data_IF_209378117905
#
_entry.id   IF_209378117905
#
_cell.length_a   1.000
_cell.length_b   1.000
_cell.length_c   1.000
_cell.angle_alpha   90.00
_cell.angle_beta   90.00
_cell.angle_gamma   90.00
#
_symmetry.space_group_name_H-M   'P 1'
#
loop_
_entity.id
_entity.type
_entity.pdbx_description
1 polymer ?
#
# COMPACT_ATOMS: atom_id res chain seq x y z
N UNK A 1 -7.02 -9.40 -40.24
CA UNK A 1 -5.99 -9.30 -39.48
C UNK A 1 -6.48 -9.05 -38.04
N UNK A 2 -6.10 -9.90 -37.51
CA UNK A 2 -6.32 -10.17 -35.89
C UNK A 2 -5.71 -9.04 -35.43
N UNK A 3 -6.54 -7.92 -34.41
CA UNK A 3 -6.70 -7.15 -33.54
C UNK A 3 -5.80 -6.77 -32.92
N UNK A 4 -4.48 -6.00 -32.86
CA UNK A 4 -3.47 -6.13 -31.95
C UNK A 4 -4.05 -5.96 -30.33
N UNK A 5 -3.19 -6.65 -29.45
CA UNK A 5 -3.87 -6.45 -28.14
C UNK A 5 -3.71 -5.27 -27.75
N UNK A 6 -4.04 -4.54 -26.89
CA UNK A 6 -3.47 -3.13 -26.10
C UNK A 6 -4.27 -3.18 -25.02
N UNK A 7 -3.05 -2.55 -23.85
CA UNK A 7 -3.37 -2.54 -22.31
C UNK A 7 -2.61 -1.19 -22.18
N UNK A 8 -3.16 -0.79 -21.03
CA UNK A 8 -2.42 0.23 -20.39
C UNK A 8 -1.28 0.01 -19.19
N UNK A 9 -0.96 -1.28 -18.94
CA UNK A 9 -0.70 -2.44 -17.60
C UNK A 9 0.35 -3.38 -18.60
N UNK A 10 1.76 -3.28 -18.83
CA UNK A 10 2.31 -4.43 -19.33
C UNK A 10 3.50 -4.74 -18.67
N UNK A 11 3.28 -6.56 -18.30
CA UNK A 11 4.60 -7.08 -17.36
C UNK A 11 5.55 -7.64 -18.32
N UNK A 12 7.04 -7.40 -18.00
CA UNK A 12 7.87 -8.10 -18.42
C UNK A 12 9.04 -8.86 -17.53
N UNK A 13 10.25 -9.24 -18.33
CA UNK A 13 11.12 -9.47 -16.75
C UNK A 13 13.19 -9.00 -17.92
N UNK A 14 13.14 -8.81 -17.10
CA UNK A 14 14.49 -8.39 -16.61
C UNK A 14 15.58 -9.45 -16.17
N UNK A 15 16.62 -10.46 -17.07
CA UNK A 15 17.74 -10.90 -15.89
C UNK A 15 18.92 -10.19 -16.23
N UNK A 16 19.65 -10.43 -15.09
CA UNK A 16 20.78 -10.01 -14.11
C UNK A 16 21.67 -10.29 -15.17
N UNK A 17 21.47 -11.00 -15.78
CA UNK A 17 22.93 -11.25 -17.56
C UNK A 17 23.16 -10.41 -18.37
N UNK A 18 21.63 -10.35 -18.65
CA UNK A 18 21.69 -8.94 -19.56
C UNK A 18 21.07 -7.76 -20.02
N UNK A 19 20.41 -7.55 -18.68
CA UNK A 19 20.58 -5.94 -18.59
C UNK A 19 21.32 -5.16 -18.24
N UNK A 20 21.49 -3.59 -18.66
CA UNK A 20 22.51 -2.79 -18.39
C UNK A 20 22.39 -2.51 -17.06
N UNK A 21 23.76 -2.18 -16.06
CA UNK A 21 24.00 -1.73 -14.89
C UNK A 21 22.66 -0.93 -14.62
N UNK A 22 23.01 0.04 -15.30
CA UNK A 22 22.14 1.49 -14.62
C UNK A 22 20.56 1.29 -15.47
N UNK A 23 19.93 -0.37 -15.01
CA UNK A 23 18.45 -0.28 -15.93
C UNK A 23 17.63 0.82 -15.09
N UNK A 24 17.71 0.71 -13.84
CA UNK A 24 17.24 1.75 -13.04
C UNK A 24 16.81 3.31 -13.62
N UNK A 25 18.15 3.81 -14.20
CA UNK A 25 18.41 4.67 -14.62
C UNK A 25 17.84 5.06 -15.98
N UNK A 26 17.57 4.00 -16.73
CA UNK A 26 16.97 3.90 -18.21
C UNK A 26 15.26 3.81 -17.77
N UNK A 27 14.49 3.15 -16.73
CA UNK A 27 13.53 3.10 -16.31
C UNK A 27 12.81 4.47 -16.11
N UNK A 28 13.93 5.06 -15.38
CA UNK A 28 13.45 6.84 -15.05
C UNK A 28 13.12 7.78 -15.85
N UNK A 29 14.46 7.24 -17.01
CA UNK A 29 14.49 8.28 -18.19
C UNK A 29 13.10 7.97 -19.11
N UNK A 30 12.14 6.86 -19.08
CA UNK A 30 11.26 6.70 -19.86
C UNK A 30 10.01 7.38 -19.64
N UNK A 31 9.92 7.72 -18.03
CA UNK A 31 9.08 8.62 -17.42
C UNK A 31 7.69 7.91 -17.27
N UNK A 32 7.91 6.80 -17.31
CA UNK A 32 6.73 5.53 -17.50
C UNK A 32 6.65 5.27 -15.83
N UNK A 33 5.68 5.38 -14.75
CA UNK A 33 5.83 4.38 -13.28
C UNK A 33 5.77 3.12 -13.78
N UNK A 34 6.27 3.04 -12.98
CA UNK A 34 6.85 1.36 -12.58
C UNK A 34 6.94 0.82 -11.57
N UNK A 35 7.07 -0.51 -11.43
CA UNK A 35 7.25 -1.69 -10.20
C UNK A 35 8.22 -2.79 -10.68
N UNK A 36 9.50 -2.95 -9.91
CA UNK A 36 9.70 -4.01 -10.36
C UNK A 36 9.80 -5.06 -8.89
N UNK A 37 9.95 -6.67 -9.47
CA UNK A 37 9.89 -7.10 -8.21
C UNK A 37 11.69 -6.99 -7.80
N UNK A 38 11.69 -7.94 -6.43
CA UNK A 38 13.10 -8.10 -5.78
C UNK A 38 13.57 -8.80 -6.98
N UNK A 39 15.00 -9.38 -6.86
CA UNK A 39 15.28 -10.13 -7.54
C UNK A 39 15.17 -11.58 -7.47
N UNK A 40 14.58 -12.10 -8.24
CA UNK A 40 14.18 -13.88 -8.11
C UNK A 40 15.63 -14.72 -8.67
N UNK A 41 16.33 -15.21 -7.54
CA UNK A 41 17.64 -15.51 -7.81
C UNK A 41 17.49 -17.40 -6.92
N UNK A 42 16.33 -17.30 -6.62
CA UNK A 42 16.27 -18.35 -5.28
C UNK A 42 14.84 -19.59 -6.69
N UNK A 43 14.90 -19.28 -7.28
CA UNK A 43 13.84 -19.84 -8.35
C UNK A 43 14.47 -21.29 -8.62
N UNK A 44 13.61 -21.79 -8.73
CA UNK A 44 13.85 -23.56 -9.08
C UNK A 44 13.00 -24.10 -9.97
N UNK A 45 13.43 -24.80 -11.22
CA UNK A 45 12.40 -25.15 -12.38
C UNK A 45 12.34 -26.24 -11.91
N UNK A 46 10.60 -26.91 -12.02
CA UNK A 46 10.82 -28.03 -11.46
C UNK A 46 10.84 -28.92 -12.55
N UNK A 47 10.70 -28.83 -13.59
CA UNK A 47 11.26 -29.88 -14.57
C UNK A 47 12.87 -30.05 -14.26
N UNK A 48 13.79 -29.49 -14.19
CA UNK A 48 15.22 -29.82 -13.88
C UNK A 48 15.41 -30.11 -12.64
N UNK A 49 15.25 -29.23 -11.94
CA UNK A 49 15.39 -28.91 -10.76
C UNK A 49 16.49 -28.05 -10.05
N UNK A 50 17.07 -27.59 -11.37
CA UNK A 50 18.07 -26.46 -11.06
C UNK A 50 18.28 -25.06 -10.50
N UNK A 51 18.39 -23.97 -10.33
CA UNK A 51 18.10 -22.47 -10.27
C UNK A 51 17.83 -22.33 -11.71
N UNK A 52 16.54 -21.15 -11.58
CA UNK A 52 16.45 -20.48 -12.71
C UNK A 52 17.15 -19.46 -12.84
N UNK A 53 17.87 -18.98 -13.97
CA UNK A 53 18.53 -17.60 -14.22
C UNK A 53 17.77 -16.72 -13.53
N UNK A 54 18.93 -15.57 -12.54
CA UNK A 54 18.24 -14.61 -11.85
C UNK A 54 17.54 -13.42 -12.62
N UNK A 55 16.42 -13.15 -12.18
CA UNK A 55 15.84 -12.08 -12.98
C UNK A 55 14.63 -11.48 -12.36
N UNK A 56 14.05 -10.50 -12.45
CA UNK A 56 13.17 -9.26 -12.06
C UNK A 56 11.62 -9.50 -12.98
N UNK A 57 10.80 -9.59 -11.90
CA UNK A 57 9.62 -9.56 -12.67
C UNK A 57 9.51 -7.52 -12.82
N UNK A 58 8.76 -7.09 -13.96
CA UNK A 58 8.56 -5.47 -14.18
C UNK A 58 7.11 -5.35 -14.45
N UNK A 59 6.89 -4.10 -13.98
CA UNK A 59 5.24 -3.72 -14.67
C UNK A 59 5.45 -2.65 -14.99
N UNK A 60 5.10 -2.07 -15.92
CA UNK A 60 4.93 -0.49 -16.99
C UNK A 60 3.20 0.07 -16.80
N UNK A 61 2.97 0.92 -16.23
CA UNK A 61 1.82 2.01 -16.42
C UNK A 61 1.79 3.16 -16.92
N UNK A 62 0.97 3.16 -18.13
CA UNK A 62 1.15 3.89 -19.29
C UNK A 62 -0.29 4.64 -18.89
N UNK A 63 -0.25 5.82 -19.18
CA UNK A 63 -1.55 6.66 -19.05
C UNK A 63 -2.59 6.32 -20.68
N UNK A 64 -1.97 5.74 -21.71
CA UNK A 64 -2.85 5.35 -22.86
C UNK A 64 -2.53 4.11 -23.31
N UNK A 65 -3.26 3.65 -23.97
CA UNK A 65 -3.70 2.20 -23.99
C UNK A 65 -1.82 1.92 -25.09
N UNK A 66 -1.30 1.42 -24.98
CA UNK A 66 0.23 0.61 -25.93
C UNK A 66 -0.57 -0.63 -26.38
N UNK A 67 0.17 -0.85 -27.43
CA UNK A 67 0.22 -2.50 -28.09
C UNK A 67 1.54 -3.62 -27.39
N UNK A 68 1.26 -4.51 -27.91
CA UNK A 68 2.14 -5.26 -27.25
C UNK A 68 3.14 -5.09 -28.18
N UNK A 69 3.60 -4.92 -29.42
CA UNK A 69 4.73 -4.52 -30.09
C UNK A 69 5.33 -3.42 -30.08
N UNK A 70 4.97 -2.52 -29.60
CA UNK A 70 5.21 -0.62 -28.92
C UNK A 70 5.87 -1.00 -27.62
N UNK A 71 5.35 -1.76 -26.95
CA UNK A 71 6.27 -2.25 -25.53
C UNK A 71 7.18 -3.32 -25.43
N UNK A 72 7.05 -4.12 -26.32
CA UNK A 72 8.28 -5.26 -26.56
C UNK A 72 9.55 -4.69 -26.84
N UNK A 73 9.08 -3.80 -28.00
CA UNK A 73 10.32 -2.88 -28.73
C UNK A 73 11.17 -2.15 -27.93
N UNK A 74 10.09 -1.08 -26.85
CA UNK A 74 10.33 -0.12 -25.97
C UNK A 74 11.46 -1.28 -25.32
N UNK A 75 11.33 -1.95 -24.46
CA UNK A 75 12.07 -2.60 -23.57
C UNK A 75 13.14 -3.48 -23.73
N UNK A 76 12.89 -4.27 -25.49
CA UNK A 76 14.31 -4.76 -25.75
C UNK A 76 14.96 -3.44 -25.95
N UNK A 77 14.81 -2.65 -26.80
CA UNK A 77 15.97 -1.82 -26.98
C UNK A 77 16.62 -1.18 -26.05
N UNK A 78 15.99 -0.71 -25.16
CA UNK A 78 16.29 0.12 -23.59
C UNK A 78 16.81 -0.91 -22.66
N UNK A 79 16.33 -1.89 -22.34
CA UNK A 79 16.76 -2.74 -21.82
C UNK A 79 17.48 -4.02 -21.62
N UNK A 80 17.44 -4.38 -23.18
CA UNK A 80 17.85 -6.02 -23.07
C UNK A 80 16.97 -6.86 -22.83
N UNK A 81 15.46 -6.81 -22.35
CA UNK A 81 14.40 -7.83 -22.12
C UNK A 81 14.38 -8.74 -23.47
N UNK A 82 13.97 -9.82 -22.83
CA UNK A 82 13.38 -10.78 -24.10
C UNK A 82 12.04 -10.03 -24.76
N UNK A 83 11.75 -10.52 -25.58
CA UNK A 83 10.98 -9.79 -26.28
C UNK A 83 9.01 -9.42 -25.99
N UNK A 84 9.44 -11.16 -25.25
CA UNK A 84 7.35 -11.50 -24.46
C UNK A 84 7.48 -10.14 -23.46
N UNK A 85 6.28 -9.81 -23.72
CA UNK A 85 5.47 -8.91 -22.47
C UNK A 85 4.08 -9.63 -22.25
N UNK A 86 3.48 -9.56 -21.16
CA UNK A 86 1.81 -9.74 -20.98
C UNK A 86 1.17 -8.64 -20.58
N UNK A 87 -0.29 -8.85 -20.87
CA UNK A 87 -0.97 -7.68 -20.15
C UNK A 87 -1.01 -8.65 -18.55
N UNK A 88 -0.96 -6.73 -18.37
CA UNK A 88 -1.62 -7.44 -16.52
C UNK A 88 -3.15 -7.50 -16.64
N UNK A 89 -3.52 -8.44 -15.94
CA UNK A 89 -4.99 -8.59 -15.89
C UNK A 89 -5.31 -7.84 -14.43
N UNK A 90 -4.85 -8.28 -13.37
CA UNK A 90 -5.02 -7.94 -12.03
C UNK A 90 -3.60 -7.36 -11.45
N UNK A 91 -3.29 -6.15 -11.07
CA UNK A 91 -2.72 -5.60 -10.38
C UNK A 91 -2.77 -6.05 -8.92
N UNK A 92 -3.45 -6.26 -8.29
CA UNK A 92 -3.23 -7.31 -6.96
C UNK A 92 -2.79 -8.70 -6.93
N UNK A 93 -2.80 -9.08 -8.31
CA UNK A 93 -2.42 -10.77 -8.16
C UNK A 93 -1.00 -10.80 -9.30
N UNK A 94 -0.76 -9.82 -9.71
CA UNK A 94 0.56 -9.36 -10.34
C UNK A 94 2.11 -9.07 -8.79
N UNK A 95 1.22 -8.08 -7.71
CA UNK A 95 2.18 -7.61 -6.60
C UNK A 95 2.60 -9.10 -5.72
N UNK A 96 1.16 -10.13 -5.43
CA UNK A 96 1.02 -11.45 -5.05
C UNK A 96 2.51 -12.48 -5.70
N UNK A 97 2.19 -12.28 -6.77
CA UNK A 97 3.11 -12.82 -7.81
C UNK A 97 5.04 -12.53 -7.67
N UNK A 98 4.51 -11.14 -7.16
CA UNK A 98 6.14 -10.80 -7.17
C UNK A 98 6.99 -11.32 -5.63
N UNK A 99 5.80 -11.30 -4.74
CA UNK A 99 6.64 -12.10 -3.68
C UNK A 99 6.67 -13.18 -3.64
N UNK A 100 5.71 -13.96 -4.55
CA UNK A 100 5.61 -15.16 -4.16
C UNK A 100 4.19 -15.36 -3.08
N UNK A 101 3.76 -14.71 -2.55
CA UNK A 101 2.71 -14.95 -1.16
C UNK A 101 2.09 -16.13 -1.54
N UNK A 102 1.41 -16.24 -2.70
CA UNK A 102 0.34 -17.24 -2.84
C UNK A 102 0.92 -18.57 -2.92
N UNK A 103 1.98 -18.93 -2.94
CA UNK A 103 2.72 -19.91 -3.36
C UNK A 103 3.82 -20.26 -2.31
N UNK A 104 3.11 -21.94 -1.61
CA UNK A 104 4.13 -22.31 -0.77
C UNK A 104 4.97 -22.97 -0.85
N UNK A 105 5.40 -23.27 -1.70
CA UNK A 105 6.14 -24.65 -2.78
C UNK A 105 7.31 -23.27 -3.26
N UNK A 106 7.16 -22.17 -3.61
CA UNK A 106 8.04 -20.72 -4.07
C UNK A 106 8.70 -20.40 -3.12
N UNK A 107 9.84 -20.24 -3.42
CA UNK A 107 10.61 -19.09 -2.65
C UNK A 107 10.18 -17.95 -2.18
N UNK A 108 9.83 -17.40 -1.10
CA UNK A 108 9.15 -16.09 -0.59
C UNK A 108 10.48 -15.18 -0.52
N UNK A 109 9.95 -13.68 -1.18
CA UNK A 109 10.34 -12.47 -1.33
C UNK A 109 10.13 -11.58 -0.55
N UNK A 110 11.07 -10.75 0.26
CA UNK A 110 10.93 -9.84 1.03
C UNK A 110 9.80 -8.36 0.09
N UNK A 111 9.06 -7.49 0.30
CA UNK A 111 8.00 -6.74 -0.04
C UNK A 111 9.25 -5.62 0.00
N UNK A 112 10.09 -5.41 0.96
CA UNK A 112 10.96 -3.80 1.26
C UNK A 112 11.56 -3.87 0.04
N UNK A 113 12.43 -5.42 -0.70
CA UNK A 113 13.15 -5.55 -1.86
C UNK A 113 12.38 -4.98 -3.05
N UNK A 114 11.13 -4.76 -3.15
CA UNK A 114 10.48 -3.95 -4.08
C UNK A 114 11.19 -2.31 -4.42
N UNK A 115 11.37 -2.30 -5.78
CA UNK A 115 11.51 -0.97 -6.42
C UNK A 115 10.32 -0.79 -7.04
N UNK A 116 10.52 1.08 -7.27
CA UNK A 116 9.43 1.69 -8.00
C UNK A 116 9.84 3.32 -7.99
N UNK A 117 9.36 3.78 -9.44
CA UNK A 117 9.54 4.73 -9.51
C UNK A 117 8.44 5.39 -10.55
N UNK A 118 9.31 6.43 -11.15
CA UNK A 118 8.40 7.85 -11.47
C UNK A 118 6.74 7.89 -11.39
N UNK A 119 6.57 8.06 -10.09
CA UNK A 119 5.27 8.73 -9.85
C UNK A 119 4.72 7.65 -9.34
N UNK A 120 5.09 6.46 -9.50
CA UNK A 120 4.02 4.90 -8.83
C UNK A 120 4.30 5.40 -7.11
N UNK A 121 2.72 5.61 -6.51
CA UNK A 121 2.68 5.34 -5.34
C UNK A 121 2.44 3.98 -4.68
N UNK A 122 4.00 3.51 -4.46
CA UNK A 122 3.60 1.70 -3.78
C UNK A 122 3.34 1.81 -2.76
N UNK A 123 3.33 2.44 -1.52
CA UNK A 123 2.43 2.45 -0.29
C UNK A 123 1.52 2.48 -0.40
N UNK A 124 0.67 3.72 -1.21
CA UNK A 124 -0.83 3.23 -1.44
C UNK A 124 -1.15 2.34 -2.61
N UNK A 125 -0.37 1.50 -3.00
CA UNK A 125 -0.94 0.30 -3.92
C UNK A 125 -0.79 -0.67 -2.84
N UNK A 126 0.27 -0.91 -2.19
CA UNK A 126 0.16 -1.76 -1.36
C UNK A 126 -0.98 -2.00 -0.12
N UNK A 127 -1.51 -0.77 0.47
CA UNK A 127 -2.50 -0.88 1.07
C UNK A 127 -3.78 -0.71 0.74
N UNK A 128 -3.72 -0.08 -0.29
CA UNK A 128 -4.88 -0.72 -1.44
C UNK A 128 -5.28 -2.00 -1.49
N UNK A 129 -4.30 -2.83 -2.14
CA UNK A 129 -4.29 -4.12 -2.17
C UNK A 129 -4.46 -5.01 -0.56
N UNK A 130 -3.85 -4.69 0.40
CA UNK A 130 -4.12 -5.05 1.80
C UNK A 130 -4.96 -4.44 2.83
N UNK A 131 -6.32 -3.95 2.12
CA UNK A 131 -7.46 -3.86 2.28
C UNK A 131 -7.48 -3.70 3.80
N UNK A 132 -7.93 -5.06 4.14
CA UNK A 132 -8.03 -5.80 5.68
C UNK A 132 -7.02 -5.63 6.52
N UNK A 133 -5.66 -5.48 6.27
CA UNK A 133 -4.96 -5.21 7.04
C UNK A 133 -4.49 -4.03 7.43
N UNK A 134 -4.82 -2.78 6.19
CA UNK A 134 -5.14 -1.42 6.64
C UNK A 134 -6.81 -1.50 7.69
N UNK A 135 -8.05 -1.99 7.45
CA UNK A 135 -8.72 -1.89 8.17
C UNK A 135 -8.22 -2.01 9.85
N UNK A 136 -7.28 -3.38 10.10
CA UNK A 136 -7.00 -3.62 11.18
C UNK A 136 -5.98 -2.74 12.11
N UNK A 137 -5.20 -2.25 11.27
CA UNK A 137 -4.41 -1.12 11.46
C UNK A 137 -5.05 -0.17 11.69
N UNK A 138 -6.11 0.62 10.88
CA UNK A 138 -7.05 1.62 11.37
C UNK A 138 -7.71 1.26 13.10
N UNK A 139 -8.51 0.53 13.02
CA UNK A 139 -9.30 -0.28 13.96
C UNK A 139 -8.41 0.29 15.23
N UNK A 140 -6.84 -0.79 15.20
CA UNK A 140 -5.99 -0.65 16.37
C UNK A 140 -5.54 0.81 16.32
N UNK A 141 -5.15 1.81 15.75
CA UNK A 141 -4.49 2.97 15.94
C UNK A 141 -6.12 3.97 16.72
N UNK A 142 -7.42 3.76 16.09
CA UNK A 142 -8.53 4.09 16.74
C UNK A 142 -8.79 3.44 18.70
N UNK A 143 -8.76 2.25 18.84
CA UNK A 143 -8.15 1.51 20.08
C UNK A 143 -7.50 1.82 21.07
N UNK A 144 -6.62 1.90 20.40
CA UNK A 144 -5.15 2.18 21.23
C UNK A 144 -5.48 3.83 21.64
N UNK A 145 -5.53 4.40 20.78
CA UNK A 145 -5.35 5.77 21.17
C UNK A 145 -6.28 6.14 21.71
N UNK A 146 -7.73 5.52 21.74
CA UNK A 146 -9.09 5.72 22.38
C UNK A 146 -9.74 6.68 21.84
N UNK A 147 -9.59 6.90 20.37
CA UNK A 147 -10.04 7.87 19.61
C UNK A 147 -11.69 7.62 19.54
N UNK A 148 -12.68 8.90 19.84
CA UNK A 148 -14.00 8.60 19.45
C UNK A 148 -14.16 10.01 18.89
N UNK A 149 -13.80 10.55 18.42
CA UNK A 149 -13.93 11.64 17.19
C UNK A 149 -13.23 11.54 15.82
N UNK A 150 -13.94 11.84 14.88
CA UNK A 150 -13.63 11.80 13.49
C UNK A 150 -12.26 12.67 13.42
N UNK A 151 -11.96 14.05 13.83
CA UNK A 151 -10.59 15.07 13.89
C UNK A 151 -9.52 14.29 14.54
N UNK A 152 -10.20 13.55 15.51
CA UNK A 152 -8.44 13.38 16.35
C UNK A 152 -7.84 12.24 15.13
N UNK A 153 -8.94 11.19 14.79
CA UNK A 153 -8.27 10.43 13.77
C UNK A 153 -7.52 11.00 12.32
N UNK A 154 -8.21 12.01 12.09
CA UNK A 154 -7.86 12.75 10.86
C UNK A 154 -6.45 13.87 11.03
N UNK A 155 -6.44 14.49 12.40
CA UNK A 155 -5.10 15.09 12.93
C UNK A 155 -3.76 13.79 13.11
N UNK A 156 -4.59 12.79 13.55
CA UNK A 156 -3.39 11.20 13.72
C UNK A 156 -2.66 10.90 12.65
N UNK A 157 -3.40 10.72 11.55
CA UNK A 157 -2.91 10.03 10.07
C UNK A 157 -1.89 11.13 9.16
N UNK A 158 -3.04 12.37 9.51
CA UNK A 158 -1.92 13.71 8.66
C UNK A 158 -0.95 13.79 9.32
N UNK A 159 -0.55 13.78 10.62
CA UNK A 159 0.85 13.67 11.32
C UNK A 159 1.37 12.53 11.26
N UNK A 160 1.07 11.38 10.83
CA UNK A 160 1.91 10.18 10.45
C UNK A 160 2.45 9.77 9.72
N UNK A 161 1.38 9.70 8.53
CA UNK A 161 1.26 9.04 7.17
C UNK A 161 -0.24 10.02 6.29
N UNK A 162 0.44 10.40 5.05
CA UNK A 162 -0.25 10.78 4.13
C UNK A 162 -1.35 9.84 3.64
N UNK A 163 -0.80 8.65 3.70
CA UNK A 163 -1.10 7.59 2.81
C UNK A 163 -2.13 7.28 3.22
N UNK A 164 -2.10 7.05 4.93
CA UNK A 164 -3.25 6.35 5.62
C UNK A 164 -4.22 7.39 5.79
N UNK A 165 -4.15 8.99 5.87
CA UNK A 165 -5.02 9.48 5.68
C UNK A 165 -6.07 9.41 4.57
N UNK A 166 -4.98 9.42 3.05
CA UNK A 166 -6.42 9.26 1.76
C UNK A 166 -7.05 8.14 2.43
N UNK A 167 -6.47 7.14 2.30
CA UNK A 167 -7.63 5.66 2.46
C UNK A 167 -8.53 6.03 3.78
N UNK A 168 -8.06 6.83 4.85
CA UNK A 168 -9.30 6.75 6.03
C UNK A 168 -10.48 7.44 5.62
N UNK A 169 -9.96 8.36 4.57
CA UNK A 169 -10.94 9.87 3.83
C UNK A 169 -12.03 8.59 2.90
N UNK A 170 -11.37 7.84 2.24
CA UNK A 170 -12.08 6.91 1.09
C UNK A 170 -13.12 6.11 1.67
N UNK A 171 -13.06 5.53 3.50
CA UNK A 171 -13.56 4.18 4.18
C UNK A 171 -14.66 5.55 5.32
N UNK A 172 -14.58 7.03 4.81
CA UNK A 172 -14.96 7.89 6.38
C UNK A 172 -16.63 7.70 6.26
N UNK A 173 -17.34 6.90 5.82
CA UNK A 173 -18.41 6.45 6.29
C UNK A 173 -18.52 5.31 7.79
N UNK A 174 -17.67 4.32 7.21
CA UNK A 174 -17.19 3.30 7.95
C UNK A 174 -16.37 3.70 9.78
N UNK A 175 -15.32 4.47 9.47
CA UNK A 175 -14.42 4.72 10.33
C UNK A 175 -15.71 5.99 11.38
N UNK A 176 -16.46 6.76 10.69
CA UNK A 176 -17.12 7.89 11.23
C UNK A 176 -18.20 6.67 12.29
N UNK A 177 -19.02 5.86 11.62
CA UNK A 177 -19.89 4.95 12.14
C UNK A 177 -19.29 4.13 13.56
N UNK A 178 -17.83 3.74 13.23
CA UNK A 178 -17.38 2.96 14.03
C UNK A 178 -17.12 4.04 15.54
N UNK A 179 -16.26 5.30 14.77
CA UNK A 179 -15.97 6.30 16.39
C UNK A 179 -17.85 6.58 17.47
N UNK A 180 -18.74 6.67 16.15
CA UNK A 180 -20.29 6.58 16.67
C UNK A 180 -20.41 5.55 17.83
N UNK A 181 -20.13 4.44 17.52
CA UNK A 181 -20.55 3.51 18.49
C UNK A 181 -19.90 3.27 19.56
N UNK A 182 -18.36 3.31 19.41
CA UNK A 182 -17.33 3.84 20.28
C UNK A 182 -17.79 4.93 21.42
N UNK A 183 -18.04 6.19 21.16
CA UNK A 183 -18.84 7.42 21.91
C UNK A 183 -19.79 7.29 22.70
N UNK A 184 -20.92 6.34 22.02
CA UNK A 184 -22.10 5.84 23.16
C UNK A 184 -21.76 5.02 23.63
N UNK A 185 -20.83 3.56 23.77
CA UNK A 185 -20.40 2.62 24.41
C UNK A 185 -20.98 3.12 25.78
N UNK A 186 -21.71 1.69 26.69
CA UNK A 186 -22.02 2.22 28.16
C UNK A 186 -21.06 2.62 29.02
N UNK A 187 -20.09 1.81 28.47
CA UNK A 187 -18.19 1.78 29.50
C UNK A 187 -17.69 2.56 29.88
N UNK A 188 -18.42 3.33 28.42
CA UNK A 188 -17.27 5.01 28.12
C UNK A 188 -18.11 5.91 28.35
N UNK A 189 -19.55 5.71 28.52
CA UNK A 189 -20.26 6.70 29.40
C UNK A 189 -20.09 6.81 30.89
N UNK A 190 -19.86 5.88 31.53
CA UNK A 190 -19.22 5.61 33.08
C UNK A 190 -18.34 6.28 33.35
N UNK A 191 -16.98 6.61 32.48
CA UNK A 191 -16.12 7.20 32.93
C UNK A 191 -16.36 8.48 32.42
N UNK A 192 -16.56 9.16 31.34
CA UNK A 192 -17.29 10.60 31.36
C UNK A 192 -17.89 11.41 32.50
N UNK A 193 -19.08 9.87 32.92
CA UNK A 193 -20.18 11.15 34.15
C UNK A 193 -19.24 10.69 35.48
N UNK A 194 -18.23 10.08 35.44
CA UNK A 194 -17.77 10.36 36.37
C UNK A 194 -16.43 11.42 36.38
N UNK A 195 -15.63 11.63 35.69
CA UNK A 195 -14.93 12.77 35.14
C UNK A 195 -16.11 14.44 35.17
N UNK A 196 -17.51 14.33 35.06
CA UNK A 196 -18.13 15.26 35.07
C UNK A 196 -18.33 15.34 36.58
N UNK A 197 -18.53 14.65 37.37
CA UNK A 197 -18.42 15.11 38.72
C UNK A 197 -18.01 15.22 39.47
N UNK A 198 -16.34 14.95 39.40
CA UNK A 198 -15.56 15.09 39.49
C UNK A 198 -14.98 16.62 39.24
N UNK A 199 -15.30 17.12 38.37
CA UNK A 199 -14.85 18.28 38.26
C UNK A 199 -16.23 19.53 38.52
N UNK A 200 -17.14 19.44 38.98
CA UNK A 200 -18.09 19.73 39.43
C UNK A 200 -18.09 20.06 41.63
N UNK A 201 -18.07 19.15 41.41
CA UNK A 201 -17.59 18.45 42.93
C UNK A 201 -16.12 19.23 43.30
N UNK A 202 -15.36 19.51 42.51
CA UNK A 202 -14.14 20.44 43.00
C UNK A 202 -14.01 21.59 42.44
N UNK A 203 -15.56 22.43 42.22
CA UNK A 203 -15.16 23.51 42.16
C UNK A 203 -16.66 23.94 42.97
N UNK A 204 -17.23 23.29 43.63
CA UNK A 204 -18.29 23.55 44.81
C UNK A 204 -17.50 23.20 45.98
N UNK A 205 -16.32 23.08 46.39
CA UNK A 205 -15.68 22.98 47.78
C UNK A 205 -14.65 25.03 48.15
N UNK A 206 -14.71 25.47 46.97
CA UNK A 206 -14.56 27.05 47.01
C UNK A 206 -15.05 27.87 47.79
N UNK A 207 -16.20 28.05 48.10
CA UNK A 207 -16.88 28.95 49.01
C UNK A 207 -16.13 29.50 50.50
N UNK A 208 -15.32 29.86 50.83
CA UNK A 208 -15.21 30.14 52.08
C UNK A 208 -15.90 31.93 52.49
N UNK A 209 -17.20 31.63 53.14
CA UNK A 209 -17.51 32.83 53.59
C UNK A 209 -16.91 33.60 54.20
N UNK A 210 -16.63 34.77 53.97
CA UNK A 210 -16.01 35.79 55.32
C UNK A 210 -17.08 37.07 54.78
N UNK A 211 -17.35 37.12 55.43
CA UNK A 211 -18.45 38.40 56.20
C UNK A 211 -18.67 38.66 57.70
N UNK A 212 -17.02 39.24 58.04
CA UNK A 212 -17.54 40.41 59.27
C UNK A 212 -18.63 40.54 60.24
N UNK A 213 -18.55 41.05 61.36
CA UNK A 213 -17.62 41.93 62.36
C UNK A 213 -16.99 41.13 63.45
#
# INVERSE_FOLDING_TARGET
>A
MAKEKRSNKWAFLIYKESAPENYLDILEELHIPFVLSPWHDKDINKVTGEFKKAHKHGVLFFESLKSYTQVSELLTEKLNTPPHVEIVMSPKGMYDYFIHSENPEKTLYSIEDIESGCGFELDKFLIEQNSNLFLETVIDVITDNNFTEFEDLVHYARNKDISLLGLIIERTYFFTKFLDSRRHRPQNRSKNKTSTLSNTLASDNGVKVNTEE
#
